data_IF_158732164039
#
_entry.id   IF_158732164039
#
_cell.length_a   1.000
_cell.length_b   1.000
_cell.length_c   1.000
_cell.angle_alpha   90.00
_cell.angle_beta   90.00
_cell.angle_gamma   90.00
#
_symmetry.space_group_name_H-M   'P 1'
#
loop_
_entity.id
_entity.type
_entity.pdbx_description
1 polymer ?
#
# COMPACT_ATOMS: atom_id res chain seq x y z
N UNK A 1 44.98 -25.10 -8.78
CA UNK A 1 45.07 -23.94 -8.25
C UNK A 1 43.44 -23.46 -7.79
N UNK A 2 43.03 -22.26 -6.60
CA UNK A 2 42.01 -22.17 -6.35
C UNK A 2 42.19 -20.49 -6.65
N UNK A 3 40.84 -19.83 -7.38
CA UNK A 3 40.72 -18.46 -7.08
C UNK A 3 38.88 -18.42 -7.30
N UNK A 4 38.29 -18.30 -6.38
CA UNK A 4 37.68 -17.04 -5.74
C UNK A 4 37.07 -16.32 -6.22
N UNK A 5 35.92 -15.80 -6.53
CA UNK A 5 34.92 -14.75 -6.32
C UNK A 5 33.67 -14.96 -6.64
N UNK A 6 32.81 -15.45 -5.63
CA UNK A 6 32.39 -14.46 -4.30
C UNK A 6 32.09 -13.45 -4.19
N UNK A 7 30.36 -13.22 -4.61
CA UNK A 7 29.45 -12.31 -4.23
C UNK A 7 29.25 -11.37 -5.21
N UNK A 8 27.70 -11.83 -5.47
CA UNK A 8 26.74 -10.85 -6.51
C UNK A 8 25.52 -11.16 -5.59
N UNK A 9 25.12 -11.10 -4.63
CA UNK A 9 23.88 -10.55 -3.95
C UNK A 9 23.59 -9.82 -3.09
N UNK A 10 23.84 -8.70 -3.28
CA UNK A 10 23.69 -7.52 -2.26
C UNK A 10 22.90 -6.50 -2.47
N UNK A 11 23.33 -5.42 -3.94
CA UNK A 11 23.25 -4.17 -4.26
C UNK A 11 21.62 -4.26 -5.43
N UNK A 12 20.68 -5.22 -4.58
CA UNK A 12 19.28 -4.82 -5.39
C UNK A 12 18.90 -4.66 -3.79
N UNK A 13 19.03 -5.20 -2.93
CA UNK A 13 18.33 -5.05 -1.44
C UNK A 13 18.16 -3.74 -1.10
N UNK A 14 19.31 -2.78 -1.30
CA UNK A 14 19.52 -1.61 -0.61
C UNK A 14 18.86 -0.84 -0.81
N UNK A 15 18.44 -0.50 -2.66
CA UNK A 15 17.72 -0.03 -3.56
C UNK A 15 16.22 0.32 -3.03
N UNK A 16 15.60 -1.08 -2.49
CA UNK A 16 14.26 -0.96 -2.31
C UNK A 16 14.50 0.00 -1.05
N UNK A 17 14.67 -0.79 0.18
CA UNK A 17 14.77 0.19 1.34
C UNK A 17 14.93 1.80 1.17
N UNK A 18 16.14 2.39 0.61
CA UNK A 18 15.98 3.75 0.60
C UNK A 18 14.72 4.19 -0.31
N UNK A 19 14.36 3.10 -1.52
CA UNK A 19 12.84 3.78 -2.05
C UNK A 19 11.54 3.79 -1.32
N UNK A 20 11.48 3.27 -0.31
CA UNK A 20 10.40 2.98 1.30
C UNK A 20 10.50 4.02 1.41
N UNK A 21 11.79 4.52 2.13
CA UNK A 21 11.57 5.62 2.92
C UNK A 21 11.55 6.91 2.42
N UNK A 22 11.82 7.20 1.50
CA UNK A 22 11.76 8.31 0.34
C UNK A 22 10.11 8.49 0.22
N UNK A 23 9.20 7.55 -0.02
CA UNK A 23 8.08 6.87 -0.34
C UNK A 23 6.91 7.01 0.93
N UNK A 24 7.80 6.64 2.31
CA UNK A 24 6.71 6.87 3.31
C UNK A 24 6.70 8.95 3.48
N UNK A 25 8.01 9.49 3.51
CA UNK A 25 8.18 11.03 3.61
C UNK A 25 7.39 11.29 2.26
N UNK A 26 7.44 10.54 1.72
CA UNK A 26 6.46 11.76 0.07
C UNK A 26 4.52 11.51 1.01
N UNK A 27 4.29 10.43 1.56
CA UNK A 27 3.46 10.11 1.73
C UNK A 27 3.07 10.83 3.21
N UNK A 28 3.88 11.27 3.87
CA UNK A 28 3.64 12.12 5.52
C UNK A 28 3.65 13.50 4.47
N UNK A 29 4.30 14.21 3.88
CA UNK A 29 4.25 15.30 3.08
C UNK A 29 2.88 15.40 2.54
N UNK A 30 2.14 14.12 1.77
CA UNK A 30 1.31 14.92 1.31
C UNK A 30 -0.31 14.98 2.00
N UNK A 31 -1.08 15.88 1.30
CA UNK A 31 -2.29 16.23 2.05
C UNK A 31 -2.91 15.61 1.87
N UNK A 32 -4.37 15.37 3.33
CA UNK A 32 -4.74 14.66 3.49
C UNK A 32 -6.02 14.65 2.10
N UNK A 33 -6.02 15.61 1.39
CA UNK A 33 -6.77 15.14 0.03
C UNK A 33 -6.02 14.50 -0.76
N UNK A 34 -4.72 14.38 -0.52
CA UNK A 34 -3.63 13.81 -1.92
C UNK A 34 -3.66 12.63 -1.89
N UNK A 35 -3.79 11.91 -0.02
CA UNK A 35 -4.16 10.88 0.05
C UNK A 35 -5.12 10.52 -0.10
N UNK A 36 -6.02 10.35 0.04
CA UNK A 36 -7.45 10.20 -0.78
C UNK A 36 -7.49 10.09 -2.02
N UNK A 37 -7.14 10.78 -2.68
CA UNK A 37 -7.14 10.82 -4.31
C UNK A 37 -6.15 9.84 -4.17
N UNK A 38 -5.30 9.28 -3.78
CA UNK A 38 -4.18 7.97 -4.11
C UNK A 38 -4.94 6.29 -3.60
N UNK A 39 -5.82 6.28 -2.33
CA UNK A 39 -6.44 5.80 -2.25
C UNK A 39 -7.75 5.36 -2.69
N UNK A 40 -8.27 5.82 -3.44
CA UNK A 40 -9.27 5.93 -5.14
C UNK A 40 -8.78 5.32 -5.61
N UNK A 41 -7.86 5.88 -6.42
CA UNK A 41 -7.19 5.11 -7.29
C UNK A 41 -6.74 3.98 -7.60
N UNK A 42 -5.83 3.64 -6.40
CA UNK A 42 -5.73 2.19 -5.55
C UNK A 42 -6.80 1.27 -5.89
N UNK A 43 -7.92 1.69 -4.86
CA UNK A 43 -9.54 1.46 -5.41
C UNK A 43 -9.55 0.63 -6.63
N UNK A 44 -9.91 1.64 -7.25
CA UNK A 44 -9.95 1.49 -8.55
C UNK A 44 -9.48 0.63 -9.33
N UNK A 45 -7.87 0.57 -9.54
CA UNK A 45 -7.06 -0.57 -9.95
C UNK A 45 -7.16 -2.21 -9.22
N UNK A 46 -7.64 -2.01 -8.15
CA UNK A 46 -7.76 -3.52 -7.46
C UNK A 46 -9.22 -3.94 -7.85
N UNK A 47 -10.44 -2.83 -8.42
CA UNK A 47 -11.83 -3.56 -8.59
C UNK A 47 -11.50 -4.15 -10.28
N UNK A 48 -10.37 -3.29 -10.66
CA UNK A 48 -10.48 -3.17 -12.65
C UNK A 48 -9.70 -4.39 -12.93
N UNK A 49 -8.68 -5.09 -11.89
CA UNK A 49 -7.98 -6.12 -11.76
C UNK A 49 -8.49 -7.54 -11.55
N UNK A 50 -9.75 -7.23 -11.07
CA UNK A 50 -10.40 -8.28 -10.46
C UNK A 50 -9.57 -8.53 -8.71
N UNK A 51 -8.56 -7.52 -8.20
CA UNK A 51 -7.75 -8.35 -6.83
C UNK A 51 -9.34 -7.98 -5.89
N UNK A 52 -10.03 -6.86 -5.92
CA UNK A 52 -11.11 -6.90 -4.86
C UNK A 52 -12.42 -7.17 -5.66
N UNK A 53 -13.06 -8.15 -4.57
CA UNK A 53 -14.49 -8.18 -5.05
C UNK A 53 -15.63 -7.00 -4.64
N UNK A 54 -16.66 -6.65 -5.71
CA UNK A 54 -17.38 -5.90 -6.02
C UNK A 54 -17.97 -5.34 -4.79
N UNK A 55 -17.59 -4.54 -3.66
CA UNK A 55 -18.39 -4.43 -2.19
C UNK A 55 -19.62 -4.55 -2.42
N UNK A 56 -20.79 -5.08 -1.96
CA UNK A 56 -22.33 -5.13 -1.20
C UNK A 56 -22.14 -3.57 -1.01
N UNK A 57 -23.11 -2.48 -1.77
CA UNK A 57 -23.50 -1.12 -0.64
C UNK A 57 -23.97 -1.57 0.82
N UNK A 58 -22.70 -1.27 1.91
CA UNK A 58 -23.35 -1.46 3.27
C UNK A 58 -24.24 -0.42 3.20
N UNK A 59 -25.40 -1.03 4.02
CA UNK A 59 -26.63 -0.27 4.22
C UNK A 59 -26.45 0.88 5.39
N UNK A 60 -26.59 1.86 5.72
CA UNK A 60 -26.62 2.69 6.51
C UNK A 60 -26.61 2.35 8.31
N UNK A 61 -27.70 1.42 8.19
CA UNK A 61 -27.54 0.64 9.60
C UNK A 61 -26.96 -0.27 9.77
N UNK A 62 -26.15 -0.91 8.53
CA UNK A 62 -24.63 -1.67 8.91
C UNK A 62 -23.55 -1.02 9.13
N UNK A 63 -23.24 -0.10 8.08
CA UNK A 63 -22.48 1.16 9.18
C UNK A 63 -22.24 1.51 10.69
N UNK A 64 -23.98 1.87 10.60
CA UNK A 64 -23.75 2.45 12.19
C UNK A 64 -24.15 1.57 13.24
N UNK A 65 -23.57 0.22 12.99
CA UNK A 65 -23.59 -0.80 13.81
C UNK A 65 -22.27 -1.26 14.08
N UNK A 66 -21.45 -1.09 12.78
CA UNK A 66 -20.03 -1.23 12.77
C UNK A 66 -19.48 -0.37 13.60
N UNK A 67 -19.36 0.99 13.53
CA UNK A 67 -19.19 2.00 14.14
C UNK A 67 -19.27 1.89 15.85
N UNK A 68 -20.76 0.98 15.80
CA UNK A 68 -20.76 1.10 17.52
C UNK A 68 -19.84 -0.23 17.77
N UNK A 69 -18.87 -0.88 17.54
CA UNK A 69 -18.28 -1.97 18.50
C UNK A 69 -18.08 -1.22 20.35
N UNK A 70 -18.61 -1.63 21.15
CA UNK A 70 -18.36 -1.32 22.72
C UNK A 70 -16.71 -1.92 22.85
N UNK A 71 -16.30 -0.60 23.55
CA UNK A 71 -14.97 -0.69 23.97
C UNK A 71 -15.36 -1.77 24.77
#
# INVERSE_FOLDING_TARGET
MADKSGGLSGEAQADWQASDQSLLAATLTATPAQRLAWLEEALHLAYASGALKPRKPISQEEWEAMGSSPR
#
